data_IF_888609783469
#
_entry.id   IF_888609783469
#
_cell.length_a   1.000
_cell.length_b   1.000
_cell.length_c   1.000
_cell.angle_alpha   90.00
_cell.angle_beta   90.00
_cell.angle_gamma   90.00
#
_symmetry.space_group_name_H-M   'P 1'
#
loop_
_entity.id
_entity.type
_entity.pdbx_description
1 polymer ?
#
# COMPACT_ATOMS: atom_id res chain seq x y z
N UNK A 1 6.17 -8.80 -19.96
CA UNK A 1 6.98 -9.41 -18.54
C UNK A 1 7.95 -8.45 -17.73
N UNK A 2 8.75 -8.13 -18.90
CA UNK A 2 9.85 -7.55 -17.47
C UNK A 2 9.52 -6.17 -17.08
N UNK A 3 8.41 -5.36 -17.72
CA UNK A 3 8.17 -4.15 -17.32
C UNK A 3 6.85 -4.03 -16.22
N UNK A 4 6.09 -5.27 -16.69
CA UNK A 4 5.12 -5.65 -14.91
C UNK A 4 6.00 -6.01 -14.08
N UNK A 5 6.95 -6.68 -13.84
CA UNK A 5 8.06 -6.92 -12.76
C UNK A 5 8.43 -6.09 -12.12
N UNK A 6 9.07 -4.68 -13.43
CA UNK A 6 9.81 -3.54 -12.57
C UNK A 6 8.94 -2.80 -12.31
N UNK A 7 7.75 -2.62 -12.47
CA UNK A 7 6.41 -1.81 -11.90
C UNK A 7 6.18 -2.66 -10.64
N UNK A 8 5.84 -3.63 -10.75
CA UNK A 8 5.88 -4.26 -8.86
C UNK A 8 6.72 -4.45 -8.06
N UNK A 9 7.91 -4.23 -8.18
CA UNK A 9 9.28 -3.59 -7.63
C UNK A 9 9.01 -2.34 -6.98
N UNK A 10 8.86 -1.67 -8.33
CA UNK A 10 8.50 0.16 -7.41
C UNK A 10 7.27 0.22 -6.68
N UNK A 11 6.11 -0.29 -7.17
CA UNK A 11 5.39 -0.50 -5.97
C UNK A 11 5.82 -0.79 -4.79
N UNK A 12 6.46 -2.03 -4.55
CA UNK A 12 6.70 -2.23 -3.17
C UNK A 12 7.50 -1.80 -2.45
N UNK A 13 9.00 -0.56 -3.88
CA UNK A 13 9.51 0.33 -3.22
C UNK A 13 8.89 1.57 -2.12
N UNK A 14 8.03 2.15 -3.34
CA UNK A 14 7.11 2.74 -2.81
C UNK A 14 5.87 2.56 -1.14
N UNK A 15 6.01 1.64 -1.29
CA UNK A 15 4.76 1.36 -0.40
C UNK A 15 6.00 1.15 1.18
N UNK A 16 7.10 0.84 0.94
CA UNK A 16 8.66 0.93 2.64
C UNK A 16 8.70 2.39 2.11
N UNK A 17 8.88 2.93 1.63
CA UNK A 17 9.31 4.71 1.91
C UNK A 17 7.99 5.11 2.86
N UNK A 18 6.53 4.95 1.88
CA UNK A 18 5.61 5.70 2.88
C UNK A 18 5.65 5.03 4.40
N UNK A 19 5.69 4.03 4.26
CA UNK A 19 5.37 3.23 6.09
C UNK A 19 6.65 4.06 6.25
N UNK A 20 8.09 4.42 6.36
CA UNK A 20 8.72 4.91 6.55
C UNK A 20 8.48 6.26 6.82
N UNK A 21 7.94 6.76 5.81
CA UNK A 21 7.61 8.67 6.39
C UNK A 21 6.42 8.46 7.07
N UNK A 22 5.32 7.61 7.49
CA UNK A 22 4.64 7.70 8.54
C UNK A 22 5.34 7.31 9.66
N UNK A 23 6.43 6.31 9.72
CA UNK A 23 6.61 5.64 11.30
C UNK A 23 7.54 7.27 11.67
N UNK A 24 8.21 7.92 11.03
CA UNK A 24 9.34 9.03 11.23
C UNK A 24 8.13 10.27 11.72
N UNK A 25 7.01 10.51 10.53
CA UNK A 25 5.78 11.13 11.17
C UNK A 25 5.20 11.05 13.15
N UNK A 26 5.30 10.03 13.06
CA UNK A 26 4.61 9.32 14.42
C UNK A 26 5.74 10.19 15.32
N UNK A 27 6.68 9.78 15.30
CA UNK A 27 7.65 10.17 15.88
C UNK A 27 8.19 11.74 16.12
N UNK A 28 7.74 12.61 14.98
CA UNK A 28 7.91 14.11 15.04
C UNK A 28 6.86 14.55 15.76
N UNK A 29 5.27 13.68 15.65
CA UNK A 29 4.50 14.37 16.01
C UNK A 29 4.61 14.15 17.32
N UNK A 30 4.93 12.94 18.36
CA UNK A 30 5.29 12.86 19.89
C UNK A 30 6.28 13.76 20.32
N UNK A 31 7.57 14.33 19.76
CA UNK A 31 8.00 15.23 20.00
C UNK A 31 8.08 16.95 19.79
N UNK A 32 6.31 17.25 18.97
CA UNK A 32 6.18 18.26 18.62
C UNK A 32 5.14 18.70 19.88
N UNK A 33 4.02 17.33 19.89
CA UNK A 33 3.61 17.29 21.48
C UNK A 33 3.98 17.94 22.62
N UNK A 34 5.04 16.89 23.02
CA UNK A 34 5.91 17.48 24.02
C UNK A 34 6.37 19.14 24.35
N UNK A 35 6.39 19.45 22.98
CA UNK A 35 7.30 21.07 22.82
C UNK A 35 5.96 21.83 22.77
N UNK A 36 4.70 21.77 22.73
CA UNK A 36 3.74 21.96 22.57
C UNK A 36 2.95 22.48 23.98
N UNK A 37 3.08 21.17 24.71
CA UNK A 37 2.75 21.06 26.09
C UNK A 37 3.85 21.69 26.88
N UNK A 38 4.84 21.73 27.11
CA UNK A 38 5.94 21.72 27.88
C UNK A 38 6.40 23.45 28.16
N UNK A 39 6.55 24.04 26.97
CA UNK A 39 6.97 25.30 26.84
C UNK A 39 6.09 26.25 25.77
N UNK A 40 5.18 25.84 25.15
CA UNK A 40 4.57 26.83 24.28
C UNK A 40 5.29 27.08 22.64
N UNK A 41 6.44 26.06 22.63
CA UNK A 41 7.89 26.49 21.51
C UNK A 41 7.27 26.09 20.11
N UNK A 42 6.20 25.48 20.03
CA UNK A 42 5.72 24.60 19.27
C UNK A 42 4.44 25.38 18.71
N UNK A 43 3.92 26.25 17.30
CA UNK A 43 2.66 26.22 17.12
C UNK A 43 1.81 24.79 16.99
N UNK A 44 0.58 24.88 17.12
CA UNK A 44 -0.46 24.11 17.31
C UNK A 44 -0.32 23.57 15.40
N UNK A 45 -0.15 24.68 14.67
CA UNK A 45 -0.28 24.19 13.29
C UNK A 45 0.90 23.22 12.88
N UNK A 46 1.68 23.09 13.55
CA UNK A 46 2.78 22.17 12.82
C UNK A 46 2.30 20.81 13.54
N UNK A 47 1.63 20.38 14.47
CA UNK A 47 1.01 19.21 14.98
C UNK A 47 -0.18 18.99 14.07
N UNK A 48 -0.85 19.69 13.16
CA UNK A 48 -1.49 19.79 12.37
C UNK A 48 -0.80 18.97 10.90
N UNK A 49 0.27 20.18 10.78
CA UNK A 49 0.96 19.61 9.36
C UNK A 49 1.55 18.05 9.70
N UNK A 50 2.09 17.54 10.70
CA UNK A 50 2.70 16.52 10.83
C UNK A 50 1.20 15.41 10.80
N UNK A 51 0.12 15.65 11.43
CA UNK A 51 -0.93 14.90 11.74
C UNK A 51 -1.50 14.46 9.82
N UNK A 52 -1.64 15.82 8.68
CA UNK A 52 -2.10 15.33 7.69
C UNK A 52 -1.19 14.76 6.71
N UNK A 53 0.41 14.66 6.91
CA UNK A 53 1.69 14.07 6.86
C UNK A 53 1.28 12.51 7.05
N UNK A 54 1.13 12.33 7.92
CA UNK A 54 1.04 10.89 8.42
C UNK A 54 -0.10 10.31 7.52
N UNK A 55 -1.06 10.91 7.74
CA UNK A 55 -2.65 10.51 7.15
C UNK A 55 -2.47 10.51 5.84
N UNK A 56 -1.47 11.07 4.89
CA UNK A 56 -1.12 10.96 3.11
C UNK A 56 -0.67 9.57 2.90
N UNK A 57 0.12 9.42 4.10
CA UNK A 57 1.22 8.65 4.19
C UNK A 57 0.26 7.48 4.12
N UNK A 58 -0.41 7.37 5.22
CA UNK A 58 -1.30 5.88 5.15
C UNK A 58 -2.12 5.63 3.90
N UNK A 59 -3.28 6.64 3.58
CA UNK A 59 -4.03 6.83 2.52
C UNK A 59 -2.92 6.44 1.01
N UNK A 60 -1.84 6.58 0.70
CA UNK A 60 -0.78 6.33 -0.28
C UNK A 60 -0.73 5.20 0.19
N UNK A 61 -0.50 4.73 1.14
CA UNK A 61 0.07 2.86 1.62
C UNK A 61 -1.03 2.22 1.04
N UNK A 62 -2.77 2.63 1.21
CA UNK A 62 -3.29 1.63 0.63
C UNK A 62 -3.54 1.48 -0.59
N UNK A 63 -4.06 2.90 -1.49
CA UNK A 63 -3.77 2.91 -2.89
C UNK A 63 -2.60 2.50 -3.87
N UNK A 64 -1.29 2.34 -3.13
CA UNK A 64 -0.57 1.86 -4.05
C UNK A 64 -0.21 0.22 -3.49
N UNK A 65 -0.98 0.01 -2.30
CA UNK A 65 -1.15 -1.69 -2.61
C UNK A 65 -2.30 -2.10 -2.79
N UNK A 66 -3.14 -1.66 -3.51
CA UNK A 66 -4.39 -2.22 -4.23
C UNK A 66 -3.65 -2.20 -5.64
N UNK A 67 -3.19 -0.73 -5.91
CA UNK A 67 -2.61 -0.69 -7.55
C UNK A 67 -2.09 -1.94 -7.79
N UNK A 68 -0.54 -2.56 -6.51
CA UNK A 68 0.11 -3.40 -6.60
C UNK A 68 -0.68 -4.83 -7.06
N UNK A 69 -1.82 -5.16 -6.04
CA UNK A 69 -2.60 -5.92 -6.36
C UNK A 69 -3.52 -6.17 -8.15
N UNK A 70 -3.85 -5.30 -8.13
CA UNK A 70 -4.65 -5.04 -9.72
C UNK A 70 -3.62 -5.62 -10.82
N UNK A 71 -2.08 -4.88 -10.51
CA UNK A 71 -0.93 -5.87 -11.21
C UNK A 71 -0.93 -7.02 -11.54
N UNK A 72 -1.24 -7.35 -10.06
CA UNK A 72 -0.77 -9.08 -9.49
C UNK A 72 -1.97 -9.76 -10.38
N UNK A 73 -3.24 -9.27 -10.56
CA UNK A 73 -4.24 -10.11 -11.10
C UNK A 73 -4.40 -9.76 -12.57
N UNK A 74 -3.69 -8.77 -13.53
CA UNK A 74 -3.81 -8.23 -14.62
C UNK A 74 -2.46 -9.21 -15.40
N UNK A 75 -1.47 -9.54 -14.49
CA UNK A 75 -0.34 -10.95 -14.40
C UNK A 75 -0.96 -11.96 -14.79
N UNK A 76 -1.68 -12.85 -13.90
CA UNK A 76 -2.21 -13.75 -13.75
C UNK A 76 -3.54 -13.99 -14.77
N UNK A 77 -3.87 -12.86 -15.42
CA UNK A 77 -4.71 -12.93 -16.47
C UNK A 77 -4.14 -12.99 -17.29
N UNK A 78 -3.18 -12.42 -17.99
CA UNK A 78 -2.28 -12.37 -19.55
C UNK A 78 -1.46 -13.53 -19.15
N UNK A 79 -0.89 -14.16 -18.55
CA UNK A 79 -0.37 -15.55 -18.28
C UNK A 79 -1.53 -16.64 -18.67
N UNK A 80 -3.01 -16.55 -18.07
CA UNK A 80 -3.71 -17.61 -17.91
C UNK A 80 -3.72 -17.94 -16.85
N UNK A 81 -2.56 -17.87 -15.53
CA UNK A 81 -2.60 -18.86 -14.54
C UNK A 81 -4.17 -18.74 -13.77
N UNK A 82 -4.83 -17.51 -14.01
CA UNK A 82 -5.82 -17.10 -12.82
C UNK A 82 -6.51 -17.72 -12.20
N UNK A 83 -6.72 -19.35 -13.19
CA UNK A 83 -7.57 -20.06 -12.76
C UNK A 83 -6.99 -21.24 -11.97
N UNK A 84 -5.77 -21.69 -11.76
CA UNK A 84 -4.32 -22.18 -11.35
C UNK A 84 -4.40 -21.71 -9.81
N UNK A 85 -4.33 -19.85 -9.93
CA UNK A 85 -4.13 -19.65 -8.18
C UNK A 85 -4.86 -19.36 -7.91
N UNK A 86 -6.10 -19.57 -8.10
CA UNK A 86 -7.72 -19.40 -7.64
C UNK A 86 -8.14 -20.78 -7.40
N UNK A 87 -7.58 -21.38 -7.82
CA UNK A 87 -7.59 -23.07 -7.44
C UNK A 87 -9.30 -23.56 -8.06
N UNK A 88 -9.46 -22.73 -8.89
CA UNK A 88 -10.21 -23.11 -10.05
C UNK A 88 -10.37 -24.74 -10.78
N UNK A 89 -9.09 -25.24 -11.22
CA UNK A 89 -8.90 -26.24 -12.21
C UNK A 89 -9.26 -26.92 -11.52
N UNK A 90 -10.17 -28.25 -12.38
CA UNK A 90 -10.85 -29.40 -12.14
C UNK A 90 -12.45 -29.19 -11.26
N UNK A 91 -12.66 -27.48 -11.05
CA UNK A 91 -13.65 -27.32 -10.83
C UNK A 91 -15.34 -27.92 -11.40
N UNK A 92 -16.52 -27.98 -10.66
CA UNK A 92 -17.54 -27.48 -11.75
C UNK A 92 -18.25 -26.57 -11.43
N UNK A 93 -17.95 -25.84 -12.22
CA UNK A 93 -18.71 -24.52 -12.02
C UNK A 93 -20.16 -24.19 -12.56
N UNK A 94 -21.65 -24.32 -12.17
CA UNK A 94 -22.68 -24.12 -13.26
C UNK A 94 -22.60 -25.16 -13.86
N UNK A 95 -22.01 -26.05 -14.21
CA UNK A 95 -22.86 -27.34 -14.20
C UNK A 95 -21.30 -27.73 -15.29
N UNK A 96 -20.59 -27.33 -15.90
CA UNK A 96 -19.30 -27.24 -16.36
C UNK A 96 -18.22 -27.06 -15.66
N UNK A 97 -17.65 -28.40 -16.56
CA UNK A 97 -16.08 -29.34 -15.46
C UNK A 97 -15.12 -28.39 -16.27
N UNK A 98 -14.02 -27.24 -15.45
CA UNK A 98 -13.48 -26.42 -16.00
C UNK A 98 -11.77 -26.97 -16.37
N UNK A 99 -11.78 -27.62 -17.13
CA UNK A 99 -10.14 -28.40 -17.44
C UNK A 99 -8.96 -27.83 -17.48
N UNK A 100 -8.07 -28.25 -17.20
CA UNK A 100 -6.95 -27.32 -17.23
C UNK A 100 -6.42 -26.38 -18.35
#
# INVERSE_FOLDING_TARGET
MSASRDEAVNLKQSIAIQRRQQLLGEQTRALYQDQYLQLGTRPLLDLLNVDQEIYQAQFNQVLTEAQLRNLELDCLFSTGKMRAVFALDNQRIQGVEIRP
#
